data_IF_445480052601
#
_entry.id   IF_445480052601
#
_cell.length_a   1.000
_cell.length_b   1.000
_cell.length_c   1.000
_cell.angle_alpha   90.00
_cell.angle_beta   90.00
_cell.angle_gamma   90.00
#
_symmetry.space_group_name_H-M   'P 1'
#
loop_
_entity.id
_entity.type
_entity.pdbx_description
1 polymer ?
#
# COMPACT_ATOMS: atom_id res chain seq x y z
N UNK A 1 11.24 -24.38 15.27
CA UNK A 1 11.78 -23.28 15.26
C UNK A 1 10.85 -22.22 16.59
N UNK A 2 10.02 -22.81 16.37
CA UNK A 2 9.07 -22.61 17.42
C UNK A 2 9.11 -23.19 18.45
N UNK A 3 9.59 -23.85 18.75
CA UNK A 3 9.65 -24.60 20.34
C UNK A 3 10.55 -23.72 20.90
N UNK A 4 11.50 -22.73 20.41
CA UNK A 4 12.17 -21.96 21.04
C UNK A 4 11.19 -21.25 21.81
N UNK A 5 10.61 -20.82 23.43
CA UNK A 5 10.19 -19.34 23.91
C UNK A 5 10.27 -18.28 23.59
N UNK A 6 11.89 -17.93 23.24
CA UNK A 6 11.88 -16.69 22.75
C UNK A 6 12.03 -16.42 20.99
N UNK A 7 11.24 -17.21 20.58
CA UNK A 7 10.99 -17.04 19.03
C UNK A 7 9.31 -17.16 19.25
N UNK A 8 8.33 -17.34 20.09
CA UNK A 8 6.89 -18.09 19.88
C UNK A 8 6.64 -16.50 19.66
N UNK A 9 6.53 -15.59 20.05
CA UNK A 9 6.43 -14.12 19.75
C UNK A 9 6.40 -13.47 18.01
N UNK A 10 7.66 -14.72 17.86
CA UNK A 10 7.47 -14.29 15.94
C UNK A 10 6.62 -15.57 15.15
N UNK A 11 5.87 -16.55 15.38
CA UNK A 11 5.19 -17.42 15.26
C UNK A 11 4.71 -16.75 13.76
N UNK A 12 4.67 -17.47 12.35
CA UNK A 12 4.45 -16.55 11.04
C UNK A 12 5.45 -15.94 10.49
N UNK A 13 6.37 -15.50 11.22
CA UNK A 13 7.46 -14.36 10.60
C UNK A 13 8.79 -15.39 10.48
N UNK A 14 9.15 -16.28 10.94
CA UNK A 14 10.18 -16.70 11.22
C UNK A 14 10.52 -17.94 10.23
N UNK A 15 9.56 -18.17 8.63
CA UNK A 15 9.37 -19.29 8.23
C UNK A 15 9.01 -20.62 8.42
N UNK A 16 8.96 -21.53 8.42
CA UNK A 16 7.98 -22.75 8.61
C UNK A 16 9.74 -23.88 9.30
N UNK A 17 10.67 -23.14 9.58
CA UNK A 17 12.10 -24.50 9.88
C UNK A 17 13.42 -24.09 9.39
N UNK A 18 14.37 -24.74 10.12
CA UNK A 18 15.52 -24.70 9.55
C UNK A 18 15.62 -26.16 8.20
N UNK A 19 16.70 -25.49 7.88
CA UNK A 19 16.86 -26.78 6.33
C UNK A 19 17.46 -27.97 7.32
N UNK A 20 17.11 -29.26 7.69
CA UNK A 20 17.40 -30.48 7.70
C UNK A 20 18.01 -30.93 6.47
N UNK A 21 19.15 -31.43 5.88
CA UNK A 21 19.20 -32.35 4.67
C UNK A 21 19.01 -33.25 5.03
N UNK A 22 19.25 -34.09 6.23
CA UNK A 22 19.18 -35.74 7.19
C UNK A 22 17.87 -35.99 6.64
N UNK A 23 16.64 -34.99 7.80
CA UNK A 23 15.34 -35.63 7.23
C UNK A 23 14.82 -34.76 5.82
N UNK A 24 15.06 -34.15 4.81
CA UNK A 24 14.71 -33.96 3.88
C UNK A 24 15.45 -35.90 2.81
N UNK A 25 16.04 -36.19 3.09
CA UNK A 25 16.24 -37.24 2.72
C UNK A 25 15.56 -38.62 3.17
N UNK A 26 15.32 -38.69 4.65
CA UNK A 26 14.87 -39.19 5.10
C UNK A 26 13.58 -39.43 4.71
N UNK A 27 13.28 -38.24 4.02
CA UNK A 27 11.52 -37.93 3.96
C UNK A 27 10.79 -37.67 2.40
N UNK A 28 11.50 -38.34 1.74
CA UNK A 28 11.53 -38.52 0.01
C UNK A 28 10.44 -39.31 -0.14
N UNK A 29 9.92 -39.88 0.98
CA UNK A 29 8.60 -41.26 0.53
C UNK A 29 7.56 -40.50 1.35
N UNK A 30 7.82 -39.57 1.93
CA UNK A 30 6.70 -38.25 3.03
C UNK A 30 5.66 -37.67 1.29
N UNK A 31 4.46 -37.28 1.89
CA UNK A 31 3.96 -36.29 1.25
C UNK A 31 4.78 -34.93 1.16
N UNK A 32 4.79 -34.20 0.14
CA UNK A 32 5.52 -32.76 0.52
C UNK A 32 4.22 -31.72 -0.09
N UNK A 33 3.64 -31.43 0.36
CA UNK A 33 2.43 -30.45 0.16
C UNK A 33 2.82 -28.78 -0.18
N UNK A 34 2.68 -27.78 -0.74
CA UNK A 34 2.88 -26.21 -0.65
C UNK A 34 1.52 -25.43 -0.93
N UNK A 35 1.48 -24.53 -0.39
CA UNK A 35 0.25 -23.54 -1.04
C UNK A 35 0.78 -23.19 -1.80
N UNK A 36 0.46 -22.88 -3.20
CA UNK A 36 1.03 -22.65 -4.23
C UNK A 36 0.20 -21.30 -5.18
N UNK A 37 -1.42 -21.25 -4.52
CA UNK A 37 -1.81 -20.33 -4.86
C UNK A 37 -3.20 -19.87 -3.54
N UNK A 38 -3.58 -18.71 -3.60
CA UNK A 38 -4.47 -18.06 -2.97
C UNK A 38 -5.25 -16.91 -3.23
N UNK A 39 -6.48 -16.59 -2.64
CA UNK A 39 -6.95 -15.62 -3.38
C UNK A 39 -7.76 -14.76 -2.05
N UNK A 40 -7.70 -13.98 -1.17
CA UNK A 40 -8.55 -13.27 -0.09
C UNK A 40 -9.16 -11.65 -1.00
N UNK A 41 -10.89 -12.57 -0.40
CA UNK A 41 -11.57 -11.34 -1.15
C UNK A 41 -13.18 -11.35 -0.25
N UNK A 42 -13.52 -10.06 -0.01
CA UNK A 42 -15.10 -9.97 0.56
C UNK A 42 -15.83 -10.06 -0.57
N UNK A 43 -15.83 -10.13 -1.75
CA UNK A 43 -16.75 -9.88 -2.81
C UNK A 43 -17.38 -8.53 -3.37
N UNK A 44 -16.59 -7.71 -2.19
CA UNK A 44 -16.91 -6.20 -2.61
C UNK A 44 -15.79 -5.17 -3.07
N UNK A 45 -14.96 -4.66 -1.80
CA UNK A 45 -13.85 -3.88 -2.74
C UNK A 45 -12.16 -4.43 -2.23
N UNK A 46 -12.39 -5.52 -1.78
CA UNK A 46 -11.04 -6.46 -1.10
C UNK A 46 -10.42 -5.28 0.18
N UNK A 47 -10.98 -4.58 1.04
CA UNK A 47 -10.59 -3.50 1.93
C UNK A 47 -11.03 -4.31 2.75
N UNK A 48 -10.30 -5.23 3.75
CA UNK A 48 -10.47 -6.14 4.90
C UNK A 48 -11.28 -4.96 6.04
N UNK A 49 -12.18 -4.39 6.25
CA UNK A 49 -12.78 -3.43 7.36
C UNK A 49 -12.91 -3.97 8.61
N UNK A 50 -13.00 -3.12 9.92
CA UNK A 50 -13.99 -4.15 11.04
C UNK A 50 -15.40 -4.05 10.67
N UNK A 51 -15.84 -5.63 10.94
CA UNK A 51 -17.15 -6.08 10.67
C UNK A 51 -17.33 -6.66 9.41
N UNK A 52 -16.77 -6.52 8.54
CA UNK A 52 -16.34 -7.36 7.07
C UNK A 52 -15.84 -8.44 7.29
N UNK A 53 -16.20 -9.55 6.54
CA UNK A 53 -16.72 -11.03 6.49
C UNK A 53 -15.98 -10.92 5.34
N UNK A 54 -14.83 -11.96 5.11
CA UNK A 54 -13.60 -12.32 3.91
C UNK A 54 -13.55 -13.35 3.91
N UNK A 55 -13.12 -14.35 2.49
CA UNK A 55 -12.72 -15.29 2.11
C UNK A 55 -11.48 -15.61 2.02
N UNK A 56 -11.23 -17.22 2.22
CA UNK A 56 -9.33 -17.36 2.11
C UNK A 56 -9.64 -18.36 1.30
N UNK A 57 -9.58 -18.27 -0.48
CA UNK A 57 -9.47 -19.86 -1.09
C UNK A 57 -7.85 -19.59 -1.00
N UNK A 58 -7.63 -21.47 -1.24
CA UNK A 58 -5.90 -21.73 -1.17
C UNK A 58 -6.32 -23.22 -2.09
N UNK A 59 -5.05 -23.06 -3.04
CA UNK A 59 -4.47 -24.30 -3.69
C UNK A 59 -3.62 -24.51 -2.73
N UNK A 60 -3.60 -26.15 -3.06
CA UNK A 60 -2.21 -26.86 -2.61
C UNK A 60 -1.59 -27.96 -3.66
N UNK A 61 -0.42 -27.68 -3.60
CA UNK A 61 0.18 -29.29 -4.58
C UNK A 61 0.69 -29.39 -4.09
N UNK A 62 0.56 -31.22 -4.04
CA UNK A 62 1.31 -32.40 -3.42
C UNK A 62 2.88 -32.37 -4.51
N UNK A 63 3.63 -32.64 -4.47
CA UNK A 63 5.17 -32.58 -5.13
C UNK A 63 5.93 -34.66 -4.94
N UNK A 64 5.63 -35.15 -3.99
CA UNK A 64 5.99 -36.13 -3.73
C UNK A 64 5.34 -37.03 -3.46
N UNK A 65 4.63 -38.18 -2.67
CA UNK A 65 4.16 -39.01 -2.44
C UNK A 65 2.46 -39.25 -2.35
N UNK A 66 1.51 -39.88 -2.81
CA UNK A 66 0.20 -39.27 -2.70
C UNK A 66 -0.06 -39.45 -0.49
N UNK A 67 -1.22 -38.41 -0.38
CA UNK A 67 -1.31 -38.01 0.96
C UNK A 67 -3.03 -38.62 0.45
N UNK A 68 -3.97 -39.17 1.84
CA UNK A 68 -4.78 -39.60 1.93
C UNK A 68 -5.47 -39.18 3.27
N UNK A 69 -7.11 -39.10 2.82
CA UNK A 69 -7.14 -38.37 5.12
C UNK A 69 -6.85 -37.03 5.01
N UNK A 70 -6.56 -36.12 4.16
CA UNK A 70 -5.87 -35.15 4.44
C UNK A 70 -7.73 -34.37 4.76
N UNK A 71 -6.68 -33.42 6.06
CA UNK A 71 -7.66 -32.44 6.38
C UNK A 71 -7.24 -30.85 6.52
N UNK A 72 -7.66 -29.53 6.50
CA UNK A 72 -7.05 -28.57 6.78
C UNK A 72 -8.15 -28.04 7.46
N UNK A 73 -6.77 -27.47 8.42
CA UNK A 73 -7.73 -26.03 9.59
C UNK A 73 -6.98 -25.08 9.41
N UNK A 74 -7.35 -23.86 9.42
CA UNK A 74 -7.03 -22.50 9.56
C UNK A 74 -7.51 -21.62 11.47
N UNK A 75 -6.39 -21.59 11.96
CA UNK A 75 -6.39 -20.42 13.00
C UNK A 75 -5.90 -19.32 12.93
N UNK A 76 -6.56 -18.17 13.16
CA UNK A 76 -5.88 -16.98 13.61
C UNK A 76 -4.90 -16.61 14.47
N UNK A 77 -3.88 -16.00 14.34
CA UNK A 77 -2.61 -15.90 15.83
C UNK A 77 -3.47 -14.37 16.35
N UNK A 78 -4.24 -13.59 15.98
CA UNK A 78 -4.75 -12.36 15.99
C UNK A 78 -6.08 -12.48 16.71
N UNK A 79 -6.18 -11.65 17.57
CA UNK A 79 -7.47 -11.53 18.21
C UNK A 79 -8.75 -10.70 17.52
N UNK A 80 -7.57 -9.62 16.28
CA UNK A 80 -8.56 -8.91 15.57
C UNK A 80 -9.62 -9.76 14.20
N UNK A 81 -9.36 -11.08 14.05
CA UNK A 81 -9.86 -11.58 13.22
C UNK A 81 -10.48 -12.96 13.59
N UNK A 82 -11.67 -13.20 13.54
CA UNK A 82 -12.34 -14.14 13.83
C UNK A 82 -12.53 -15.28 12.70
N UNK A 83 -12.17 -16.83 13.13
CA UNK A 83 -12.45 -17.94 12.14
C UNK A 83 -13.66 -18.40 12.13
N UNK A 84 -14.44 -17.77 10.63
CA UNK A 84 -16.18 -18.04 11.13
C UNK A 84 -16.30 -19.63 10.64
N UNK A 85 -15.27 -20.42 9.41
CA UNK A 85 -15.42 -21.29 8.79
C UNK A 85 -14.29 -21.79 8.77
N UNK A 86 -13.59 -22.50 8.90
CA UNK A 86 -12.32 -22.84 9.39
C UNK A 86 -11.55 -24.21 8.54
N UNK A 87 -12.34 -25.32 8.20
CA UNK A 87 -12.16 -26.71 7.96
C UNK A 87 -12.36 -27.10 6.88
N UNK A 88 -11.60 -27.54 5.96
CA UNK A 88 -11.61 -27.72 4.61
C UNK A 88 -11.12 -29.51 4.98
N UNK A 89 -12.11 -30.56 4.32
CA UNK A 89 -11.78 -32.26 4.26
C UNK A 89 -11.59 -32.31 2.74
N UNK A 90 -10.05 -32.11 2.57
CA UNK A 90 -9.72 -32.61 1.25
C UNK A 90 -9.90 -34.02 0.49
N UNK A 91 -9.54 -34.99 1.51
CA UNK A 91 -9.31 -36.33 0.97
C UNK A 91 -8.01 -36.88 0.81
N UNK A 92 -7.75 -37.05 -0.47
CA UNK A 92 -6.60 -37.51 -1.06
C UNK A 92 -6.44 -36.29 -2.29
N UNK A 93 -4.75 -36.36 -1.98
CA UNK A 93 -4.30 -35.36 -3.84
C UNK A 93 -2.83 -36.50 -3.93
N UNK A 94 -3.26 -37.42 -4.86
CA UNK A 94 -1.75 -37.66 -5.85
C UNK A 94 -0.62 -37.33 -5.55
N UNK A 95 0.26 -37.89 -6.01
CA UNK A 95 2.06 -37.06 -6.79
C UNK A 95 1.67 -36.28 -7.49
N UNK A 96 1.90 -35.18 -7.38
CA UNK A 96 2.44 -34.52 -8.75
C UNK A 96 0.69 -33.56 -8.99
N UNK A 97 0.10 -33.56 -8.00
CA UNK A 97 -1.21 -33.13 -8.28
C UNK A 97 -1.98 -32.18 -7.21
N UNK A 98 -2.56 -31.22 -7.91
CA UNK A 98 -3.25 -30.01 -6.82
C UNK A 98 -4.60 -30.65 -6.40
N UNK A 99 -5.40 -29.35 -5.42
CA UNK A 99 -6.26 -29.49 -4.91
C UNK A 99 -7.01 -28.32 -4.57
N UNK A 100 -8.02 -27.31 -4.37
CA UNK A 100 -8.34 -25.75 -3.99
C UNK A 100 -9.24 -26.12 -3.23
N UNK A 101 -10.09 -24.96 -3.16
CA UNK A 101 -11.22 -24.90 -2.26
C UNK A 101 -12.11 -23.74 -2.63
N UNK A 102 -11.90 -23.10 -3.94
CA UNK A 102 -12.33 -21.42 -4.09
C UNK A 102 -13.47 -21.56 -3.85
N UNK A 103 -14.62 -22.52 -4.60
CA UNK A 103 -15.96 -22.59 -4.36
C UNK A 103 -16.35 -22.95 -3.17
N UNK A 104 -15.09 -23.50 -1.97
CA UNK A 104 -16.14 -23.49 -0.37
C UNK A 104 -14.81 -23.29 0.01
N UNK A 105 -14.55 -21.67 0.25
CA UNK A 105 -13.23 -20.70 0.29
C UNK A 105 -13.17 -20.73 2.32
N UNK A 106 -12.28 -20.69 2.83
CA UNK A 106 -12.88 -20.75 3.95
C UNK A 106 -13.30 -19.09 4.75
N UNK A 107 -13.66 -18.91 5.80
CA UNK A 107 -14.92 -17.43 5.91
C UNK A 107 -14.19 -17.15 7.19
N UNK A 108 -13.93 -15.47 7.25
CA UNK A 108 -12.93 -14.67 8.50
C UNK A 108 -14.07 -13.51 8.64
N UNK A 109 -13.97 -13.16 9.95
CA UNK A 109 -14.47 -11.94 9.98
C UNK A 109 -13.44 -11.15 10.51
N UNK A 110 -13.48 -9.38 10.33
CA UNK A 110 -12.66 -8.68 11.43
C UNK A 110 -13.42 -7.91 12.28
N UNK A 111 -12.98 -8.34 13.43
CA UNK A 111 -13.92 -7.85 14.72
C UNK A 111 -13.03 -7.25 15.39
N UNK A 112 -12.01 -6.33 15.80
CA UNK A 112 -11.56 -5.37 15.78
C UNK A 112 -10.39 -5.29 14.92
N UNK A 113 -9.74 -3.40 15.09
CA UNK A 113 -8.31 -3.30 14.77
C UNK A 113 -8.14 -1.84 15.78
N UNK A 114 -7.14 -2.13 16.79
CA UNK A 114 -6.35 -1.13 17.60
C UNK A 114 -6.36 -0.01 16.28
N UNK A 115 -5.28 -0.28 15.03
CA UNK A 115 -4.71 1.01 14.48
C UNK A 115 -4.98 0.64 12.88
N UNK A 116 -4.86 1.24 12.09
CA UNK A 116 -4.31 0.83 10.71
C UNK A 116 -3.39 0.60 10.55
N UNK A 117 -3.37 -0.34 9.11
CA UNK A 117 -2.99 -1.17 8.72
C UNK A 117 -2.32 -2.28 9.50
N UNK A 118 -3.22 -2.84 10.19
CA UNK A 118 -2.60 -4.09 11.22
C UNK A 118 -2.64 -5.73 10.39
N UNK A 119 -1.38 -5.73 10.42
CA UNK A 119 -0.73 -7.17 10.08
C UNK A 119 -1.74 -8.19 10.76
N UNK A 120 -2.61 -9.08 10.41
CA UNK A 120 -3.25 -10.31 11.07
C UNK A 120 -2.02 -12.09 10.39
N UNK A 121 -1.75 -12.90 11.20
CA UNK A 121 -1.63 -13.79 10.97
C UNK A 121 -2.62 -14.57 11.18
N UNK A 122 -2.67 -15.39 10.13
CA UNK A 122 -3.72 -16.40 9.59
C UNK A 122 -2.87 -17.40 9.54
N UNK A 123 -3.04 -19.00 10.27
CA UNK A 123 -1.99 -20.19 10.17
C UNK A 123 -3.13 -21.29 9.83
N UNK A 124 -2.67 -21.98 8.47
CA UNK A 124 -2.59 -23.06 7.93
C UNK A 124 -2.38 -23.93 8.45
N UNK A 125 -3.30 -25.35 8.98
CA UNK A 125 -2.43 -26.80 9.14
C UNK A 125 -3.29 -27.79 8.06
N UNK A 126 -2.45 -28.70 7.70
CA UNK A 126 -2.97 -29.68 6.84
C UNK A 126 -2.23 -30.69 7.82
N UNK A 127 -3.26 -31.52 7.74
CA UNK A 127 -2.53 -32.64 8.59
C UNK A 127 -3.62 -34.20 7.90
N UNK A 128 -2.61 -35.41 8.05
CA UNK A 128 -3.07 -36.43 7.96
C UNK A 128 -2.60 -37.65 8.83
N UNK A 129 -3.47 -38.52 9.49
CA UNK A 129 -2.87 -39.35 10.55
C UNK A 129 -2.97 -40.39 9.98
N UNK A 130 -3.18 -41.26 8.55
CA UNK A 130 -2.35 -42.21 7.66
C UNK A 130 -1.21 -42.08 7.48
N UNK A 131 -0.72 -41.14 6.56
CA UNK A 131 0.62 -40.61 6.53
C UNK A 131 1.63 -40.01 7.72
N UNK A 132 1.13 -39.88 8.97
CA UNK A 132 1.92 -39.52 10.30
C UNK A 132 2.22 -37.85 9.31
N UNK A 133 1.84 -37.10 8.63
CA UNK A 133 1.95 -36.10 7.93
C UNK A 133 1.52 -34.80 8.36
N UNK A 134 2.18 -34.11 8.67
CA UNK A 134 1.96 -32.48 9.25
C UNK A 134 2.40 -31.15 8.34
N UNK A 135 1.89 -30.19 7.78
CA UNK A 135 1.96 -29.22 7.08
C UNK A 135 1.59 -28.03 7.37
N UNK A 136 2.35 -27.09 8.09
CA UNK A 136 2.19 -25.63 8.47
C UNK A 136 2.56 -24.73 7.25
N UNK A 137 1.10 -23.74 7.25
CA UNK A 137 1.59 -22.09 6.46
C UNK A 137 1.15 -20.97 6.86
N UNK A 138 1.39 -19.93 6.64
CA UNK A 138 0.91 -18.49 7.20
C UNK A 138 0.77 -17.47 6.02
N UNK A 139 -0.57 -17.05 6.37
CA UNK A 139 -0.85 -15.80 5.68
C UNK A 139 -0.41 -14.67 6.56
N UNK A 140 -0.28 -13.76 5.99
CA UNK A 140 0.26 -12.65 6.55
C UNK A 140 -1.17 -11.63 5.34
N UNK A 141 -2.01 -11.32 6.45
CA UNK A 141 -2.99 -10.08 5.73
C UNK A 141 -3.21 -8.46 6.49
N UNK A 142 -3.27 -7.84 5.61
CA UNK A 142 -3.47 -6.52 6.39
C UNK A 142 -5.41 -6.36 6.66
N UNK A 143 -5.34 -5.84 7.57
CA UNK A 143 -6.46 -5.62 7.79
C UNK A 143 -6.70 -3.97 8.39
N UNK A 144 -8.01 -3.51 8.34
CA UNK A 144 -7.97 -2.09 8.76
C UNK A 144 -6.97 -1.04 7.75
N UNK A 145 -7.23 -1.51 6.10
CA UNK A 145 -5.71 -0.32 5.55
C UNK A 145 -5.99 0.88 5.67
N UNK A 146 -4.77 1.57 5.49
CA UNK A 146 -4.61 3.26 5.43
C UNK A 146 -4.39 3.22 3.70
N UNK A 147 -4.70 2.61 2.31
CA UNK A 147 -4.38 3.08 1.76
C UNK A 147 -5.13 1.87 0.63
N UNK A 148 -5.29 2.31 -0.53
CA UNK A 148 -5.69 0.96 -1.59
C UNK A 148 -4.55 1.17 -2.90
N UNK A 149 -4.51 0.22 -3.09
CA UNK A 149 -3.41 -0.10 -4.56
C UNK A 149 -4.47 -0.41 -6.23
N UNK A 150 -3.88 0.77 -6.56
CA UNK A 150 -4.16 1.12 -8.15
C UNK A 150 -3.64 0.04 -9.16
N UNK A 151 -4.54 -0.76 -9.48
CA UNK A 151 -3.38 -1.86 -10.83
C UNK A 151 -4.31 -2.09 -11.80
N UNK A 152 -5.55 -1.56 -12.06
CA UNK A 152 -6.65 -1.71 -13.27
C UNK A 152 -6.11 -1.37 -14.46
N UNK A 153 -5.22 -0.21 -14.39
CA UNK A 153 -3.93 0.06 -15.85
C UNK A 153 -2.69 -0.19 -15.89
N UNK A 154 -2.25 0.90 -16.97
CA UNK A 154 -0.75 0.12 -17.38
C UNK A 154 -0.17 0.76 -15.58
N UNK A 155 -0.69 2.14 -15.41
CA UNK A 155 -0.32 2.87 -14.28
C UNK A 155 -0.03 1.75 -12.77
N UNK A 156 0.32 1.62 -11.84
CA UNK A 156 0.64 0.50 -10.50
C UNK A 156 0.85 1.56 -9.75
N UNK A 157 0.36 2.23 -8.75
CA UNK A 157 0.32 3.42 -7.24
C UNK A 157 -0.74 2.59 -5.92
N UNK A 158 -0.39 3.29 -5.38
CA UNK A 158 -0.60 3.26 -3.79
C UNK A 158 -1.23 4.55 -3.83
N UNK A 159 -2.32 4.63 -2.98
CA UNK A 159 -2.96 6.38 -2.34
C UNK A 159 -3.45 5.74 -1.15
N UNK A 160 -2.86 6.53 -0.31
CA UNK A 160 -3.25 6.30 1.19
C UNK A 160 -4.56 7.56 1.57
N UNK A 161 -4.92 7.53 2.35
CA UNK A 161 -6.29 8.21 2.84
C UNK A 161 -5.86 9.11 3.92
N UNK A 162 -4.40 9.65 3.80
CA UNK A 162 -3.56 10.70 5.05
C UNK A 162 -2.64 11.47 3.63
N UNK A 163 -3.00 11.37 2.43
CA UNK A 163 -2.44 12.46 1.32
C UNK A 163 -1.49 11.87 0.57
N UNK A 164 -0.39 11.11 1.23
CA UNK A 164 0.34 10.16 0.31
C UNK A 164 -0.21 9.61 -0.73
N UNK A 165 0.98 9.31 -1.38
CA UNK A 165 0.47 8.28 -2.88
C UNK A 165 2.07 7.58 -3.50
N UNK A 166 2.27 6.58 -3.93
CA UNK A 166 3.52 5.77 -4.18
C UNK A 166 3.96 4.69 -3.04
N UNK A 167 3.86 5.01 -1.68
CA UNK A 167 4.36 3.99 -0.52
C UNK A 167 3.86 5.13 0.60
N UNK A 168 3.26 4.34 1.44
CA UNK A 168 3.06 4.88 2.76
C UNK A 168 3.51 4.73 3.74
N UNK A 169 4.49 4.17 3.82
CA UNK A 169 5.92 4.25 4.63
C UNK A 169 7.22 4.79 4.16
N UNK A 170 8.24 4.84 5.01
CA UNK A 170 9.49 5.60 5.02
C UNK A 170 11.09 4.45 4.19
N UNK A 171 10.52 3.81 4.66
CA UNK A 171 10.89 2.53 4.19
C UNK A 171 10.89 1.78 2.67
N UNK A 172 9.35 2.15 2.06
CA UNK A 172 8.83 2.03 0.71
C UNK A 172 8.59 0.17 0.58
N UNK A 173 8.58 -0.54 1.89
CA UNK A 173 7.60 -1.94 1.95
C UNK A 173 6.42 -1.75 2.32
N UNK A 174 5.26 -0.82 2.20
CA UNK A 174 4.19 -0.72 1.83
C UNK A 174 3.72 0.20 0.60
N UNK A 175 3.22 -0.78 0.41
CA UNK A 175 2.47 0.06 -1.23
C UNK A 175 3.18 -0.15 -2.63
N UNK A 176 2.84 0.36 -3.61
CA UNK A 176 3.33 -0.06 -4.89
C UNK A 176 4.23 0.77 -6.19
N UNK A 177 4.38 1.82 -4.62
CA UNK A 177 5.56 3.01 -5.42
C UNK A 177 4.49 3.60 -6.67
N UNK A 178 5.18 4.03 -7.78
CA UNK A 178 4.30 4.44 -8.96
C UNK A 178 5.07 3.68 -10.09
N UNK A 179 4.40 2.52 -10.68
CA UNK A 179 5.05 2.08 -11.84
C UNK A 179 4.44 2.38 -13.40
N UNK A 180 5.07 1.83 -14.29
CA UNK A 180 4.51 1.65 -15.33
C UNK A 180 4.23 0.17 -15.69
N UNK A 181 3.52 -0.48 -15.89
CA UNK A 181 3.71 -1.61 -16.21
C UNK A 181 4.31 -2.58 -15.62
N UNK A 182 6.03 -3.26 -16.37
CA UNK A 182 6.62 -3.77 -15.70
C UNK A 182 7.88 -3.23 -15.07
N UNK A 183 7.71 -2.16 -15.09
CA UNK A 183 8.70 -1.27 -14.75
C UNK A 183 9.16 -1.08 -13.20
N UNK A 184 10.23 -0.82 -13.03
CA UNK A 184 10.09 -0.61 -11.33
C UNK A 184 9.53 0.71 -10.51
N UNK A 185 9.67 0.84 -9.84
CA UNK A 185 9.19 2.18 -9.08
C UNK A 185 9.75 3.63 -9.72
N UNK A 186 8.86 4.39 -9.93
CA UNK A 186 9.85 5.53 -10.42
C UNK A 186 9.19 6.36 -9.55
N UNK A 187 8.92 6.49 -8.61
CA UNK A 187 8.50 7.35 -7.43
C UNK A 187 9.31 6.79 -6.27
N UNK A 188 10.21 7.76 -5.22
CA UNK A 188 10.56 7.66 -4.65
C UNK A 188 9.64 7.83 -3.24
N UNK A 189 9.26 9.18 -3.09
CA UNK A 189 8.03 9.58 -2.45
C UNK A 189 7.34 10.29 -2.94
N UNK A 190 5.66 10.36 -2.63
CA UNK A 190 4.98 11.52 -3.03
C UNK A 190 3.89 11.99 -2.57
N UNK A 191 3.34 13.31 -2.11
CA UNK A 191 2.04 13.46 -1.48
C UNK A 191 1.56 15.10 -1.54
N UNK A 192 0.66 14.84 -0.81
CA UNK A 192 0.02 16.64 -0.91
C UNK A 192 0.52 17.67 0.24
N UNK A 193 0.49 18.39 -0.35
CA UNK A 193 0.91 19.88 0.51
C UNK A 193 -0.30 20.65 0.17
N UNK A 194 -0.42 21.59 2.11
CA UNK A 194 -1.65 22.41 1.91
C UNK A 194 -1.22 23.89 2.70
N UNK A 195 -0.43 24.41 2.11
CA UNK A 195 0.07 25.76 3.30
C UNK A 195 -0.75 26.92 3.10
N UNK A 196 -0.25 27.64 4.00
CA UNK A 196 -1.31 28.46 4.66
C UNK A 196 -0.33 29.91 5.37
N UNK A 197 -0.39 31.35 5.08
CA UNK A 197 0.72 32.15 5.53
C UNK A 197 -0.21 32.95 6.04
N UNK A 198 -0.52 33.24 7.41
CA UNK A 198 -0.85 34.39 8.24
C UNK A 198 0.31 35.18 8.31
N UNK A 199 0.05 36.86 8.60
CA UNK A 199 0.84 37.89 9.47
C UNK A 199 1.82 37.31 10.30
N UNK A 200 1.50 36.10 10.93
CA UNK A 200 2.66 36.04 11.63
C UNK A 200 2.61 34.37 12.37
N UNK A 201 3.09 33.48 11.11
CA UNK A 201 2.98 32.17 10.86
C UNK A 201 2.80 31.78 9.11
N UNK A 202 3.99 30.94 8.97
CA UNK A 202 3.62 29.85 8.13
C UNK A 202 3.64 28.55 8.38
N UNK A 203 2.50 27.90 7.94
CA UNK A 203 2.16 26.34 8.16
C UNK A 203 1.86 25.74 7.09
N UNK A 204 2.28 24.58 6.58
CA UNK A 204 2.13 23.60 6.09
C UNK A 204 1.51 22.31 6.61
N UNK A 205 0.10 21.76 6.52
CA UNK A 205 -0.18 19.93 6.50
C UNK A 205 0.08 19.38 5.52
N UNK A 206 1.24 18.02 6.11
CA UNK A 206 1.45 17.59 4.69
C UNK A 206 1.42 15.81 5.57
N UNK A 207 2.25 14.73 4.78
CA UNK A 207 2.72 13.55 4.93
C UNK A 207 4.40 13.34 4.72
N UNK A 208 4.53 14.48 3.61
CA UNK A 208 5.93 14.75 3.05
C UNK A 208 6.96 14.28 4.13
N UNK A 209 8.58 13.80 3.74
CA UNK A 209 8.92 13.97 4.63
C UNK A 209 9.68 15.43 5.43
N UNK A 210 10.23 15.19 6.58
CA UNK A 210 11.12 16.33 7.18
C UNK A 210 11.88 15.76 7.53
N UNK A 211 13.65 15.52 6.56
CA UNK A 211 14.54 15.07 6.69
C UNK A 211 14.47 13.75 6.93
N UNK A 212 14.70 13.06 7.63
CA UNK A 212 14.79 11.13 7.86
C UNK A 212 13.37 11.04 8.28
N UNK A 213 12.23 11.45 8.95
CA UNK A 213 10.87 11.63 9.22
C UNK A 213 9.53 11.91 8.14
N UNK A 214 8.91 11.19 8.42
CA UNK A 214 7.48 11.76 7.82
C UNK A 214 7.05 12.74 8.48
N UNK A 215 6.50 13.73 7.70
CA UNK A 215 5.71 14.75 8.81
C UNK A 215 4.04 14.17 9.35
N UNK A 216 3.81 14.41 10.06
CA UNK A 216 2.33 13.90 10.45
C UNK A 216 1.17 14.76 10.61
N UNK A 217 1.06 15.90 9.95
CA UNK A 217 -0.02 16.63 9.48
C UNK A 217 -1.11 16.22 9.38
N UNK A 218 -1.29 15.52 8.61
CA UNK A 218 -2.76 14.78 8.24
C UNK A 218 -3.08 13.49 9.15
N UNK A 219 -3.92 13.03 9.41
CA UNK A 219 -4.93 12.36 10.14
C UNK A 219 -5.73 11.39 9.11
N UNK A 220 -5.62 10.34 9.44
CA UNK A 220 -7.31 9.32 8.59
C UNK A 220 -8.31 9.70 9.76
N UNK A 221 -9.25 10.71 8.87
CA UNK A 221 -10.64 10.72 9.42
C UNK A 221 -11.98 9.63 9.63
N UNK A 222 -11.63 8.64 8.04
CA UNK A 222 -12.38 7.65 7.46
C UNK A 222 -11.92 6.74 6.94
N UNK A 223 -12.44 5.93 6.84
CA UNK A 223 -11.70 4.20 6.33
C UNK A 223 -11.70 4.69 4.27
N UNK A 224 -10.72 4.30 3.82
CA UNK A 224 -9.97 4.48 2.43
C UNK A 224 -11.50 3.10 1.97
N UNK A 225 -12.33 3.61 1.01
CA UNK A 225 -13.13 3.02 0.22
C UNK A 225 -12.74 2.80 -0.95
N UNK A 226 -13.02 1.16 -1.40
CA UNK A 226 -12.55 0.99 -3.04
C UNK A 226 -14.03 1.00 -3.84
N UNK A 227 -14.68 1.11 -5.27
CA UNK A 227 -15.65 0.79 -5.84
C UNK A 227 -14.73 0.55 -7.24
N UNK A 228 -15.05 -0.69 -7.78
CA UNK A 228 -14.87 -1.12 -9.05
C UNK A 228 -16.07 -0.92 -9.94
N UNK A 229 -15.87 -0.52 -11.04
CA UNK A 229 -17.18 0.31 -11.82
C UNK A 229 -17.09 -0.95 -12.75
N UNK A 230 -17.70 -2.11 -12.59
CA UNK A 230 -18.05 -3.28 -13.64
C UNK A 230 -18.71 -2.42 -14.91
N UNK A 231 -18.22 -3.10 -15.66
CA UNK A 231 -18.81 -2.09 -17.32
C UNK A 231 -18.02 -1.10 -18.06
N UNK A 232 -17.17 -0.10 -17.21
CA UNK A 232 -16.29 0.60 -17.63
C UNK A 232 -14.73 0.55 -17.65
N UNK A 233 -14.69 -0.29 -17.40
CA UNK A 233 -13.15 -1.08 -17.00
C UNK A 233 -12.50 0.29 -16.37
N UNK A 234 -13.45 0.90 -14.83
CA UNK A 234 -12.58 2.18 -13.94
C UNK A 234 -12.74 1.38 -12.52
N UNK A 235 -11.47 2.12 -11.96
CA UNK A 235 -11.09 2.04 -10.66
C UNK A 235 -11.79 3.45 -9.94
N UNK A 236 -12.39 3.35 -8.93
CA UNK A 236 -12.79 4.46 -7.83
C UNK A 236 -12.22 4.05 -6.31
N UNK A 237 -11.76 5.18 -5.91
CA UNK A 237 -11.81 5.05 -4.48
C UNK A 237 -12.06 6.53 -3.90
N UNK A 238 -12.20 6.59 -2.75
CA UNK A 238 -12.57 7.75 -1.65
C UNK A 238 -11.96 7.43 -0.48
N UNK A 239 -11.70 8.97 0.24
CA UNK A 239 -11.07 8.47 1.70
C UNK A 239 -11.41 10.02 1.80
N UNK A 240 -11.16 10.29 3.25
CA UNK A 240 -11.30 11.67 4.13
C UNK A 240 -10.24 11.76 4.75
N UNK A 241 -9.34 12.95 5.07
CA UNK A 241 -8.39 12.95 6.69
C UNK A 241 -8.57 14.65 6.86
N UNK A 242 -7.31 14.82 8.02
CA UNK A 242 -7.75 16.14 8.54
C UNK A 242 -6.48 16.57 9.02
N UNK A 243 -5.69 18.05 9.00
CA UNK A 243 -4.98 17.65 9.66
C UNK A 243 -5.47 18.30 11.36
N UNK A 244 -6.29 18.44 11.81
CA UNK A 244 -7.00 18.92 13.53
C UNK A 244 -6.88 17.35 13.99
N UNK A 245 -5.22 17.27 14.78
CA UNK A 245 -5.32 16.04 15.93
C UNK A 245 -4.43 16.73 16.87
N UNK A 246 -5.31 17.60 17.51
CA UNK A 246 -4.31 17.85 18.79
C UNK A 246 -2.93 18.46 18.52
N UNK A 247 -1.80 18.66 17.75
CA UNK A 247 -1.28 19.32 16.98
C UNK A 247 -1.14 21.20 17.88
N UNK A 248 -0.25 21.50 17.68
CA UNK A 248 -0.42 23.15 18.19
C UNK A 248 -0.84 23.58 16.74
N UNK A 249 -0.01 23.22 15.86
CA UNK A 249 0.09 23.94 14.50
C UNK A 249 -0.87 23.35 13.84
N UNK A 250 -1.83 23.59 13.78
CA UNK A 250 -3.36 23.10 12.89
C UNK A 250 -3.69 24.27 11.94
N UNK A 251 -3.92 24.03 10.64
CA UNK A 251 -4.44 25.13 10.02
C UNK A 251 -6.19 24.72 10.12
N UNK A 252 -6.59 23.89 10.10
CA UNK A 252 -8.01 23.41 10.29
C UNK A 252 -8.44 22.75 9.22
N UNK A 253 -7.85 21.99 8.82
CA UNK A 253 -8.47 21.42 7.31
C UNK A 253 -9.45 20.03 7.48
N UNK A 254 -10.29 20.27 6.41
CA UNK A 254 -11.11 18.69 6.22
C UNK A 254 -10.68 18.58 4.63
N UNK A 255 -9.90 16.91 4.43
CA UNK A 255 -10.05 16.92 2.87
C UNK A 255 -10.70 16.03 2.60
N UNK A 256 -11.55 15.96 1.52
CA UNK A 256 -11.67 14.60 0.59
C UNK A 256 -11.48 14.45 -0.34
N UNK A 257 -10.80 13.16 -0.87
CA UNK A 257 -9.86 12.21 -1.78
C UNK A 257 -10.14 11.74 -2.26
N UNK A 258 -10.92 11.75 -3.75
CA UNK A 258 -10.87 10.67 -4.88
C UNK A 258 -10.20 10.85 -5.70
N UNK A 259 -9.68 9.25 -6.08
CA UNK A 259 -9.04 8.33 -7.13
C UNK A 259 -9.96 7.77 -7.87
N UNK A 260 -9.77 8.01 -9.17
CA UNK A 260 -9.99 7.09 -10.26
C UNK A 260 -8.85 6.89 -11.61
N UNK A 261 -9.17 5.58 -12.11
CA UNK A 261 -8.04 5.06 -13.00
C UNK A 261 -8.88 4.36 -13.73
N UNK A 262 -8.40 4.15 -15.32
CA UNK A 262 -9.16 3.29 -16.36
C UNK A 262 -8.55 2.45 -17.07
N UNK A 263 -9.01 1.50 -17.37
CA UNK A 263 -8.67 0.64 -18.16
C UNK A 263 -8.88 0.45 -19.84
N UNK A 264 -9.12 1.78 -20.09
CA UNK A 264 -9.85 2.24 -21.12
C UNK A 264 -8.41 2.65 -22.16
N UNK A 265 -8.69 2.47 -23.66
CA UNK A 265 -7.90 2.56 -24.90
C UNK A 265 -7.64 4.37 -24.85
N UNK A 266 -6.39 4.66 -24.36
CA UNK A 266 -5.86 6.07 -24.21
C UNK A 266 -6.26 6.51 -22.89
N UNK A 267 -6.25 5.97 -22.26
CA UNK A 267 -6.79 6.48 -20.91
C UNK A 267 -5.46 5.26 -19.63
N UNK A 268 -5.40 4.41 -19.79
CA UNK A 268 -4.29 3.30 -19.59
C UNK A 268 -3.14 4.00 -18.77
N UNK A 269 -2.51 5.29 -18.74
CA UNK A 269 -1.36 5.35 -18.74
C UNK A 269 -1.03 6.76 -17.51
N UNK A 270 -2.41 6.91 -16.66
CA UNK A 270 -2.54 7.92 -15.41
C UNK A 270 -3.40 7.22 -14.60
N UNK A 271 -3.48 8.21 -13.60
CA UNK A 271 -4.02 7.81 -12.90
C UNK A 271 -4.83 9.64 -12.11
N UNK A 272 -6.38 9.85 -11.82
CA UNK A 272 -6.65 11.27 -11.74
C UNK A 272 -6.39 11.17 -10.34
N UNK A 273 -6.26 12.14 -9.40
CA UNK A 273 -6.32 12.17 -7.87
C UNK A 273 -7.01 13.55 -8.14
N UNK A 274 -8.34 13.84 -7.35
CA UNK A 274 -8.69 15.01 -7.18
C UNK A 274 -8.89 15.04 -5.38
N UNK A 275 -8.69 16.37 -4.77
CA UNK A 275 -8.92 16.69 -3.37
C UNK A 275 -9.87 18.03 -3.24
N UNK A 276 -11.06 17.91 -2.72
CA UNK A 276 -11.71 18.80 -1.80
C UNK A 276 -11.37 19.21 -0.78
N UNK A 277 -10.75 20.57 -0.57
CA UNK A 277 -9.85 20.84 0.52
C UNK A 277 -11.44 22.05 1.33
N UNK A 278 -11.56 21.83 2.44
CA UNK A 278 -12.70 22.61 3.42
C UNK A 278 -11.84 23.34 4.57
N UNK A 279 -12.12 24.47 4.75
CA UNK A 279 -11.80 25.26 5.97
C UNK A 279 -12.93 24.73 7.37
N UNK A 280 -12.36 24.13 8.22
CA UNK A 280 -13.10 23.61 9.21
C UNK A 280 -12.62 24.43 10.19
N UNK A 281 -11.84 25.38 10.19
CA UNK A 281 -11.50 26.16 11.37
C UNK A 281 -12.52 27.49 11.77
N UNK A 282 -12.41 28.18 12.65
CA UNK A 282 -13.48 29.26 12.58
C UNK A 282 -12.70 30.87 12.15
N UNK A 283 -11.64 30.84 11.39
CA UNK A 283 -10.68 31.55 10.98
C UNK A 283 -10.38 32.01 9.19
N UNK A 284 -11.00 33.04 8.57
CA UNK A 284 -10.30 32.79 7.27
C UNK A 284 -9.11 32.67 7.56
N UNK A 285 -8.45 31.88 5.81
CA UNK A 285 -7.27 31.58 5.51
C UNK A 285 -7.24 32.11 4.30
N UNK A 286 -5.71 33.14 4.61
CA UNK A 286 -4.99 34.28 3.71
C UNK A 286 -3.90 33.33 3.18
N UNK A 287 -3.57 33.64 2.09
CA UNK A 287 -2.31 32.84 1.47
C UNK A 287 -2.62 31.23 0.85
N UNK A 288 -3.51 30.46 1.07
CA UNK A 288 -3.64 28.98 0.71
C UNK A 288 -2.70 28.93 -0.61
N UNK A 289 -1.82 28.15 -0.99
CA UNK A 289 -1.63 27.20 -1.60
C UNK A 289 -1.34 25.72 -1.13
N UNK A 290 -1.76 25.05 -2.53
CA UNK A 290 -2.05 23.62 -2.37
C UNK A 290 -1.08 23.46 -3.65
N UNK A 291 -0.24 21.86 -3.56
CA UNK A 291 0.35 21.71 -4.60
C UNK A 291 0.47 19.74 -4.11
N UNK A 292 1.29 19.35 -4.81
CA UNK A 292 1.42 17.72 -4.73
C UNK A 292 3.37 17.96 -4.81
N UNK A 293 3.70 17.27 -4.02
CA UNK A 293 5.55 17.03 -3.86
C UNK A 293 5.35 15.61 -4.91
N UNK A 294 6.33 15.14 -5.36
CA UNK A 294 6.80 13.77 -6.02
C UNK A 294 8.44 14.02 -6.16
N UNK A 295 9.06 13.51 -5.59
CA UNK A 295 10.79 12.76 -5.55
C UNK A 295 10.39 11.60 -6.67
N UNK A 296 10.70 11.61 -7.89
CA UNK A 296 10.74 10.94 -8.83
C UNK A 296 11.94 10.51 -9.16
N UNK A 297 12.12 8.96 -9.27
CA UNK A 297 13.54 8.20 -10.01
C UNK A 297 12.82 7.85 -11.13
N UNK A 298 12.94 8.33 -12.19
CA UNK A 298 13.27 7.97 -13.65
C UNK A 298 13.94 7.25 -13.91
N UNK A 299 14.02 5.71 -13.82
CA UNK A 299 15.00 4.90 -14.07
C UNK A 299 16.32 4.69 -13.50
N UNK A 300 17.27 5.87 -14.04
CA UNK A 300 18.43 5.95 -13.33
C UNK A 300 18.04 7.74 -12.51
N UNK A 301 17.92 7.74 -11.11
CA UNK A 301 17.72 8.83 -11.00
C UNK A 301 18.91 10.49 -11.09
N UNK A 302 19.98 9.80 -11.29
CA UNK A 302 21.56 10.15 -11.50
C UNK A 302 21.42 11.07 -12.58
N UNK A 303 20.16 11.04 -14.06
CA UNK A 303 20.56 11.61 -14.81
C UNK A 303 19.03 11.83 -15.35
N UNK A 304 18.28 12.34 -14.28
CA UNK A 304 16.70 12.58 -14.47
C UNK A 304 17.42 13.83 -14.34
N UNK A 305 16.29 14.72 -14.94
CA UNK A 305 15.68 15.82 -15.65
C UNK A 305 14.05 16.54 -15.28
N UNK A 306 14.12 17.77 -14.74
CA UNK A 306 12.66 18.17 -14.52
C UNK A 306 12.61 19.02 -15.29
N UNK A 307 11.15 19.76 -15.73
CA UNK A 307 11.49 20.41 -16.89
C UNK A 307 9.06 20.90 -16.54
N UNK A 308 9.17 22.31 -17.01
CA UNK A 308 7.49 22.66 -16.94
C UNK A 308 7.09 23.01 -18.33
N UNK A 309 6.15 23.04 -18.62
CA UNK A 309 5.11 22.79 -19.56
C UNK A 309 3.89 23.86 -18.83
N UNK A 310 4.64 24.87 -19.32
CA UNK A 310 3.28 25.96 -18.36
C UNK A 310 1.77 25.85 -19.05
N UNK A 311 1.90 26.42 -20.48
CA UNK A 311 0.64 26.38 -21.21
C UNK A 311 -0.18 24.85 -21.10
N UNK A 312 0.48 24.00 -20.35
CA UNK A 312 -0.16 22.55 -20.12
C UNK A 312 -0.89 22.60 -18.86
N UNK A 313 -0.02 23.41 -18.36
CA UNK A 313 -0.54 23.03 -16.69
C UNK A 313 0.36 21.45 -16.21
N UNK A 314 1.38 21.59 -16.56
CA UNK A 314 2.49 20.16 -16.53
C UNK A 314 4.02 20.20 -15.91
N UNK A 315 4.17 19.70 -14.84
CA UNK A 315 5.59 19.69 -14.61
C UNK A 315 5.85 18.20 -15.00
N UNK A 316 6.97 17.52 -15.25
CA UNK A 316 7.69 16.49 -15.78
C UNK A 316 9.25 15.96 -15.44
N UNK A 317 9.43 15.17 -15.42
CA UNK A 317 10.89 14.48 -15.02
C UNK A 317 11.24 13.09 -16.35
N UNK A 318 12.16 13.43 -16.86
CA UNK A 318 12.86 12.13 -17.80
C UNK A 318 13.80 11.81 -17.87
N UNK A 319 14.59 10.96 -17.73
CA UNK A 319 15.88 10.49 -17.91
C UNK A 319 17.27 10.61 -19.16
N UNK A 320 17.81 11.05 -18.56
CA UNK A 320 18.85 11.29 -19.95
C UNK A 320 19.59 10.07 -20.65
N UNK A 321 19.32 9.06 -19.54
CA UNK A 321 19.66 7.39 -20.19
C UNK A 321 18.87 6.69 -20.60
N UNK A 322 17.75 7.16 -20.84
CA UNK A 322 16.51 5.80 -21.42
C UNK A 322 15.50 6.86 -22.16
N UNK A 323 15.14 6.43 -23.67
CA UNK A 323 14.57 7.52 -24.43
C UNK A 323 12.92 7.10 -24.00
N UNK A 324 11.83 7.94 -23.84
CA UNK A 324 10.66 7.38 -23.77
C UNK A 324 9.93 7.58 -22.57
N UNK A 325 10.67 7.24 -21.77
CA UNK A 325 9.91 7.35 -20.31
C UNK A 325 10.13 8.51 -19.53
N UNK A 326 8.42 9.14 -19.11
CA UNK A 326 8.13 10.34 -18.36
C UNK A 326 7.35 10.15 -17.32
N UNK A 327 7.75 10.62 -15.79
CA UNK A 327 6.71 10.98 -15.13
C UNK A 327 6.33 12.20 -15.13
N UNK A 328 5.06 11.94 -14.79
CA UNK A 328 4.34 13.64 -15.00
C UNK A 328 3.15 13.99 -13.84
N UNK A 329 2.93 15.20 -13.58
CA UNK A 329 1.76 15.69 -12.58
C UNK A 329 1.40 16.84 -13.86
N UNK A 330 -0.37 16.73 -13.84
CA UNK A 330 -0.61 17.89 -14.70
C UNK A 330 -1.69 18.62 -13.76
N UNK A 331 -1.84 19.17 -13.82
CA UNK A 331 -3.65 20.74 -12.94
C UNK A 331 -4.00 20.37 -13.98
N UNK A 332 -4.97 19.41 -13.43
CA UNK A 332 -6.61 19.74 -14.71
C UNK A 332 -7.56 20.98 -14.31
N UNK A 333 -7.75 21.55 -12.79
CA UNK A 333 -8.58 22.34 -11.95
C UNK A 333 -7.88 24.08 -11.83
N UNK A 334 -6.85 24.07 -11.83
CA UNK A 334 -5.88 25.06 -11.18
C UNK A 334 -6.13 26.28 -12.27
N UNK A 335 -6.80 27.11 -11.17
CA UNK A 335 -6.26 28.75 -12.34
C UNK A 335 -5.36 29.25 -12.39
N UNK A 336 -4.40 28.72 -11.29
CA UNK A 336 -2.67 29.31 -11.37
C UNK A 336 -2.04 28.28 -10.72
N UNK A 337 -1.38 27.73 -12.24
CA UNK A 337 0.28 26.75 -11.98
C UNK A 337 1.31 27.06 -11.71
N UNK A 338 2.17 26.79 -11.06
CA UNK A 338 3.85 26.81 -11.17
C UNK A 338 4.01 25.31 -10.69
N UNK A 339 4.99 25.21 -10.91
CA UNK A 339 6.05 23.83 -10.71
C UNK A 339 7.38 24.38 -10.16
N UNK A 340 8.24 24.05 -8.73
CA UNK A 340 9.10 24.37 -8.24
C UNK A 340 10.08 22.81 -8.30
N UNK A 341 11.25 22.54 -9.12
CA UNK A 341 11.46 21.43 -9.09
C UNK A 341 13.38 21.97 -8.19
N UNK A 342 13.57 20.94 -7.65
CA UNK A 342 14.25 20.52 -6.53
C UNK A 342 15.30 19.31 -6.85
N UNK A 343 16.29 20.02 -6.37
CA UNK A 343 17.71 18.38 -6.88
C UNK A 343 18.06 18.73 -5.12
N UNK A 344 17.61 17.10 -5.20
CA UNK A 344 17.74 16.61 -3.46
C UNK A 344 19.46 16.48 -3.30
N UNK A 345 20.19 17.08 -3.98
CA UNK A 345 21.75 17.23 -3.77
C UNK A 345 21.92 18.16 -2.95
N UNK A 346 23.31 18.37 -1.58
CA UNK A 346 23.50 19.45 -1.39
C UNK A 346 24.07 20.48 -1.85
N UNK A 347 23.70 21.50 -2.36
CA UNK A 347 23.81 22.55 -2.88
C UNK A 347 23.51 22.61 -4.19
N UNK A 348 22.40 21.41 -4.35
CA UNK A 348 21.66 21.75 -5.94
C UNK A 348 21.24 22.39 -5.95
N UNK A 349 20.32 22.43 -7.00
CA UNK A 349 19.68 23.61 -8.05
C UNK A 349 18.12 23.16 -7.17
N UNK A 350 17.45 24.59 -6.52
CA UNK A 350 16.17 24.47 -5.98
C UNK A 350 16.74 24.35 -4.52
N UNK A 351 17.61 24.37 -3.86
CA UNK A 351 18.25 25.28 -2.94
C UNK A 351 17.85 24.30 -1.30
N UNK A 352 17.55 23.19 -1.65
CA UNK A 352 16.69 21.93 -0.78
C UNK A 352 17.40 20.83 -0.40
N UNK A 353 18.36 20.20 0.57
CA UNK A 353 18.48 18.79 0.33
C UNK A 353 17.52 18.64 1.31
N UNK A 354 16.28 17.83 1.44
CA UNK A 354 15.62 17.04 1.33
C UNK A 354 15.83 16.05 2.66
N UNK A 355 16.76 15.37 2.57
CA UNK A 355 17.44 14.41 3.17
C UNK A 355 18.75 14.96 4.44
N UNK A 356 18.55 16.35 4.57
CA UNK A 356 19.71 16.72 5.41
C UNK A 356 18.88 16.59 6.97
N UNK A 357 19.76 17.30 8.05
CA UNK A 357 19.42 17.16 9.50
C UNK A 357 18.30 17.97 9.22
N UNK A 358 18.34 18.99 8.67
CA UNK A 358 16.87 20.37 8.58
C UNK A 358 15.92 19.63 8.02
N UNK A 359 16.16 19.17 6.72
CA UNK A 359 15.39 18.38 6.00
C UNK A 359 14.46 19.03 5.20
N UNK A 360 13.57 18.83 4.37
CA UNK A 360 12.43 19.94 4.27
C UNK A 360 11.36 20.16 4.88
N UNK A 361 12.04 21.77 5.34
CA UNK A 361 11.39 22.52 6.18
C UNK A 361 9.81 22.81 6.03
N UNK A 362 9.13 23.46 6.74
CA UNK A 362 7.24 23.99 6.65
C UNK A 362 7.86 25.24 5.81
N UNK A 363 8.99 26.05 6.22
CA UNK A 363 9.25 27.33 5.46
C UNK A 363 9.61 26.81 3.73
N UNK A 364 10.64 25.98 3.87
CA UNK A 364 10.96 25.50 2.10
C UNK A 364 9.38 24.90 1.46
N UNK A 365 8.95 24.24 2.02
CA UNK A 365 7.67 23.42 1.72
C UNK A 365 6.31 24.86 0.88
N UNK A 366 6.42 25.64 2.16
CA UNK A 366 5.73 27.12 1.94
C UNK A 366 6.37 27.42 0.63
N UNK A 367 7.50 27.68 0.42
CA UNK A 367 8.37 28.48 -0.44
C UNK A 367 8.07 27.73 -1.76
N UNK A 368 8.19 26.65 -1.98
CA UNK A 368 8.24 25.52 -2.94
C UNK A 368 6.18 25.78 -3.61
N UNK A 369 5.70 26.02 -2.90
CA UNK A 369 4.31 25.86 -3.10
C UNK A 369 3.50 27.20 -3.61
N UNK A 370 4.08 28.66 -3.46
CA UNK A 370 4.36 29.68 -4.00
C UNK A 370 5.56 30.50 -5.08
#
# INVERSE_FOLDING_TARGET
IYDIEFNKVFEGKLGTGLLDMKKALEGINSPALRVTNYVLTDNDDDIFSIGDEFTLGVELFNYLNSVSDLQIEITSLSENVQIVDGIWNVGSIPTSSQKENFDTPFKLMVTSAEEFDQEVIVKLKAYSLPNNYVFEHFFSINVNPSYVNINVNNVKTTVSKNGLFGYTDYFQTNGLGFRLDTLGSMLYEGGLLIGHNSDSKIQVADRVRNGELFDRDFWEKDVISRQDIKGDEAFYAFGSFTDTSANQDEIGLVVEQRVLAYNKIGHENYVILEYEVENFSDKDLTGVAIGLFADWDVTDPSLNKGATAYGKRLGYVYSLGEEGVVARIQALSANVFNTYMIDNVDGGYGGVDIFDEEGFTTHDKYTALT
#
